data_IF_286997423521
#
_entry.id   IF_286997423521
#
_cell.length_a   1.000
_cell.length_b   1.000
_cell.length_c   1.000
_cell.angle_alpha   90.00
_cell.angle_beta   90.00
_cell.angle_gamma   90.00
#
_symmetry.space_group_name_H-M   'P 1'
#
loop_
_entity.id
_entity.type
_entity.pdbx_description
1 polymer ?
#
# COMPACT_ATOMS: atom_id res chain seq x y z
N UNK A 1 7.54 10.33 5.63
CA UNK A 1 7.01 10.55 4.71
C UNK A 1 7.47 10.14 3.38
N UNK A 2 6.99 9.04 2.76
CA UNK A 2 7.46 9.15 1.33
C UNK A 2 6.24 9.34 0.52
N UNK A 3 6.80 10.30 -0.33
CA UNK A 3 5.97 10.83 -1.24
C UNK A 3 6.16 10.42 -2.73
N UNK A 4 4.95 9.44 -3.35
CA UNK A 4 5.42 9.07 -4.80
C UNK A 4 5.43 10.25 -5.93
N UNK A 5 6.42 10.34 -6.03
CA UNK A 5 7.34 11.40 -6.70
C UNK A 5 7.59 10.81 -8.26
N UNK A 6 6.86 11.85 -8.80
CA UNK A 6 6.72 11.65 -10.42
C UNK A 6 8.26 11.74 -11.05
N UNK A 7 8.36 10.73 -11.89
CA UNK A 7 9.62 11.12 -12.43
C UNK A 7 9.23 10.79 -14.28
N UNK A 8 10.05 11.15 -15.06
CA UNK A 8 10.53 11.20 -16.68
C UNK A 8 9.85 10.08 -17.45
N UNK A 9 9.40 8.94 -16.63
CA UNK A 9 8.47 7.70 -16.95
C UNK A 9 7.19 7.96 -16.29
N UNK A 10 7.06 7.76 -15.47
CA UNK A 10 5.44 7.76 -14.92
C UNK A 10 4.85 9.10 -15.13
N UNK A 11 5.57 9.85 -15.57
CA UNK A 11 4.56 11.09 -16.23
C UNK A 11 3.88 10.92 -17.57
N UNK A 12 4.70 10.02 -18.32
CA UNK A 12 4.18 9.35 -19.54
C UNK A 12 2.79 8.70 -19.50
N UNK A 13 2.26 7.98 -18.06
CA UNK A 13 1.08 7.37 -18.25
C UNK A 13 -0.23 8.49 -18.72
N UNK A 14 -0.19 9.73 -19.00
CA UNK A 14 -0.92 11.08 -19.19
C UNK A 14 -0.78 10.99 -20.80
N UNK A 15 0.35 10.74 -21.62
CA UNK A 15 0.24 10.82 -22.68
C UNK A 15 0.37 9.36 -23.45
N UNK A 16 1.48 8.25 -23.26
CA UNK A 16 1.50 6.73 -23.92
C UNK A 16 1.48 5.99 -22.99
N UNK A 17 0.37 5.24 -22.38
CA UNK A 17 0.13 4.46 -21.37
C UNK A 17 1.34 3.01 -21.45
N UNK A 18 1.52 2.81 -23.19
CA UNK A 18 2.53 1.73 -23.30
C UNK A 18 4.01 2.22 -22.76
N UNK A 19 4.79 3.32 -22.81
CA UNK A 19 5.87 3.50 -22.00
C UNK A 19 6.26 4.24 -20.86
N UNK A 20 5.26 4.02 -20.12
CA UNK A 20 4.89 3.99 -18.51
C UNK A 20 5.22 3.14 -18.03
N UNK A 21 5.55 1.61 -18.21
CA UNK A 21 5.37 0.64 -18.12
C UNK A 21 6.79 -0.02 -18.26
N UNK A 22 7.58 -0.52 -17.57
CA UNK A 22 9.25 -1.02 -18.35
C UNK A 22 9.29 -2.60 -18.42
N UNK A 23 8.08 -3.07 -18.51
CA UNK A 23 8.16 -4.42 -18.79
C UNK A 23 8.47 -5.53 -17.46
N UNK A 24 9.12 -4.95 -16.43
CA UNK A 24 10.15 -5.37 -15.79
C UNK A 24 8.90 -5.34 -14.12
N UNK A 25 8.70 -6.36 -13.42
CA UNK A 25 8.13 -6.72 -12.49
C UNK A 25 9.10 -6.49 -11.48
N UNK A 26 8.88 -5.57 -10.10
CA UNK A 26 9.77 -5.86 -9.68
C UNK A 26 8.99 -6.09 -8.28
N UNK A 27 9.14 -7.03 -7.12
CA UNK A 27 8.28 -7.17 -6.13
C UNK A 27 9.47 -6.80 -4.62
N UNK A 28 8.76 -6.39 -3.82
CA UNK A 28 9.19 -5.96 -2.64
C UNK A 28 8.43 -6.63 -1.60
N UNK A 29 9.29 -6.61 -0.45
CA UNK A 29 8.25 -7.45 1.03
C UNK A 29 8.69 -6.52 1.32
N UNK A 30 7.03 -5.21 2.38
CA UNK A 30 7.65 -4.80 3.58
C UNK A 30 7.31 -5.83 4.72
N UNK A 31 8.24 -5.85 5.36
CA UNK A 31 7.65 -6.42 6.97
C UNK A 31 6.38 -5.37 7.80
N UNK A 32 5.64 -6.35 7.92
CA UNK A 32 4.39 -5.80 8.63
C UNK A 32 4.58 -4.49 10.06
N UNK A 33 5.62 -4.88 10.88
CA UNK A 33 6.20 -4.13 11.83
C UNK A 33 6.63 -2.53 11.00
N UNK A 34 7.00 -2.34 10.19
CA UNK A 34 7.62 -1.17 9.21
C UNK A 34 6.66 -0.88 9.08
N UNK A 35 5.67 -1.65 8.91
CA UNK A 35 4.60 -0.76 8.00
C UNK A 35 3.71 0.22 8.67
N UNK A 36 3.46 1.65 8.69
CA UNK A 36 3.11 2.84 9.10
C UNK A 36 1.83 2.60 9.31
N UNK A 37 1.22 2.26 8.15
CA UNK A 37 -0.38 1.98 8.72
C UNK A 37 -1.00 2.12 6.56
N UNK A 38 -1.81 0.92 6.57
CA UNK A 38 -2.64 0.80 5.34
C UNK A 38 -4.36 1.43 5.24
N UNK A 39 -4.51 2.80 4.82
CA UNK A 39 -5.51 2.35 4.51
C UNK A 39 -6.21 2.87 2.81
N UNK A 40 -7.56 1.85 2.86
CA UNK A 40 -8.80 2.67 2.08
C UNK A 40 -8.80 4.09 1.78
N UNK A 41 -8.69 4.94 0.62
CA UNK A 41 -9.38 5.74 0.33
C UNK A 41 -10.37 6.08 -0.09
N UNK A 42 -11.33 7.16 0.18
CA UNK A 42 -12.72 6.51 -0.63
C UNK A 42 -12.43 8.00 -1.36
N UNK A 43 -13.43 8.72 -2.37
CA UNK A 43 -13.67 9.44 -3.27
C UNK A 43 -13.87 10.32 -2.58
N UNK A 44 -14.72 10.44 -1.42
CA UNK A 44 -14.63 11.98 -0.22
C UNK A 44 -13.42 12.05 0.42
N UNK A 45 -12.06 11.76 0.20
CA UNK A 45 -10.93 11.35 0.78
C UNK A 45 -10.99 10.65 2.56
N UNK A 46 -12.04 10.25 2.66
CA UNK A 46 -12.22 9.41 4.03
C UNK A 46 -11.19 8.54 3.79
N UNK A 47 -10.42 8.39 5.11
CA UNK A 47 -9.63 6.95 5.42
C UNK A 47 -10.24 5.99 5.88
N UNK A 48 -10.37 4.48 5.40
CA UNK A 48 -10.81 3.75 6.47
C UNK A 48 -9.19 2.43 6.34
N UNK A 49 -8.91 2.33 7.66
CA UNK A 49 -8.28 1.86 8.16
C UNK A 49 -8.18 0.58 7.92
N UNK A 50 -7.44 -0.54 7.55
CA UNK A 50 -7.34 -1.49 7.57
C UNK A 50 -6.14 -2.49 8.02
N UNK A 51 -4.83 -1.69 7.86
CA UNK A 51 -3.64 -2.28 9.02
C UNK A 51 -3.40 -0.95 9.65
N UNK A 52 -3.11 -0.73 10.94
CA UNK A 52 -1.92 -0.02 11.67
C UNK A 52 -1.48 -0.82 12.69
N UNK A 53 0.16 -0.27 12.75
CA UNK A 53 1.04 -0.79 13.32
C UNK A 53 1.10 -1.96 13.40
N UNK A 54 0.96 -2.13 12.13
CA UNK A 54 1.15 -4.07 11.72
C UNK A 54 0.39 -4.71 11.60
N UNK A 55 -1.10 -4.50 12.64
CA UNK A 55 -1.86 -5.06 12.93
C UNK A 55 -3.15 -4.84 12.13
N UNK A 56 -4.36 -5.64 11.67
CA UNK A 56 -5.10 -5.76 11.21
C UNK A 56 -6.41 -5.15 11.85
N UNK A 57 -6.69 -3.86 11.53
CA UNK A 57 -7.57 -3.25 12.21
C UNK A 57 -9.49 -2.78 11.98
N UNK A 58 -9.45 -3.49 10.39
CA UNK A 58 -10.58 -3.68 10.06
C UNK A 58 -11.58 -4.37 11.05
N UNK A 59 -12.62 -4.33 11.45
CA UNK A 59 -13.82 -4.98 12.03
C UNK A 59 -13.90 -6.36 11.24
N UNK A 60 -13.87 -7.07 11.09
CA UNK A 60 -14.07 -8.61 10.91
C UNK A 60 -12.80 -9.37 10.45
N UNK A 61 -11.77 -8.78 10.63
CA UNK A 61 -10.48 -9.08 10.23
C UNK A 61 -9.36 -9.50 11.68
N UNK A 62 -10.41 -9.56 12.45
CA UNK A 62 -9.78 -10.47 14.06
C UNK A 62 -8.66 -11.19 13.82
N UNK A 63 -9.19 -12.53 13.08
CA UNK A 63 -8.71 -13.56 13.21
C UNK A 63 -7.77 -13.63 12.47
N UNK A 64 -7.11 -12.71 11.26
CA UNK A 64 -5.70 -12.42 10.87
C UNK A 64 -4.44 -12.14 11.80
N UNK A 65 -4.65 -11.17 12.66
CA UNK A 65 -3.92 -10.89 14.00
C UNK A 65 -3.58 -12.34 14.71
N UNK A 66 -4.21 -13.73 14.87
CA UNK A 66 -3.84 -14.89 15.39
C UNK A 66 -2.40 -14.94 15.05
N UNK A 67 -1.92 -14.86 13.99
CA UNK A 67 -0.24 -15.62 13.57
C UNK A 67 0.68 -15.03 14.79
N UNK A 68 0.64 -13.35 14.85
CA UNK A 68 1.51 -12.40 15.50
C UNK A 68 0.94 -12.61 16.78
N UNK A 69 0.41 -13.04 17.56
CA UNK A 69 0.22 -12.84 18.93
C UNK A 69 0.95 -14.84 19.85
N UNK A 70 1.61 -15.68 18.73
CA UNK A 70 2.13 -16.35 19.17
C UNK A 70 3.61 -16.35 18.60
N UNK A 71 4.47 -15.36 18.70
CA UNK A 71 6.00 -14.89 18.69
C UNK A 71 6.11 -14.68 20.25
#
# INVERSE_FOLDING_TARGET
EMMAKENERSILRKESLSEAYFYCHTDITIPYDELGGLYGVKADGKKVPIIEKGRFVLKGCEELNEPFLQQ
#
